data_IF_046210017353
#
_entry.id   IF_046210017353
#
_cell.length_a   1.000
_cell.length_b   1.000
_cell.length_c   1.000
_cell.angle_alpha   90.00
_cell.angle_beta   90.00
_cell.angle_gamma   90.00
#
_symmetry.space_group_name_H-M   'P 1'
#
loop_
_entity.id
_entity.type
_entity.pdbx_description
1 polymer ?
#
# COMPACT_ATOMS: atom_id res chain seq x y z
N UNK A 1 20.07 10.69 19.70
CA UNK A 1 20.01 11.93 19.42
C UNK A 1 18.49 10.78 18.32
N UNK A 2 17.69 11.02 18.49
CA UNK A 2 16.99 10.75 17.38
C UNK A 2 16.28 11.71 16.78
N UNK A 3 15.98 11.11 15.10
CA UNK A 3 15.53 12.04 14.58
C UNK A 3 13.96 12.61 14.33
N UNK A 4 13.62 13.77 14.66
CA UNK A 4 12.41 14.57 15.03
C UNK A 4 11.41 14.00 13.47
N UNK A 5 10.15 13.88 13.79
CA UNK A 5 9.39 13.54 12.69
C UNK A 5 8.99 15.25 12.05
N UNK A 6 9.44 14.90 10.64
CA UNK A 6 9.37 16.05 9.55
C UNK A 6 7.91 16.11 9.42
N UNK A 7 7.10 17.17 10.12
CA UNK A 7 5.59 17.17 10.48
C UNK A 7 5.32 18.23 9.11
N UNK A 8 5.11 17.72 8.06
CA UNK A 8 4.43 18.49 6.86
C UNK A 8 3.29 19.50 7.21
N UNK A 9 3.63 20.75 7.25
CA UNK A 9 2.04 21.76 7.75
C UNK A 9 1.18 21.78 6.59
N UNK A 10 0.28 20.58 5.90
CA UNK A 10 -0.63 20.45 4.94
C UNK A 10 -1.90 21.72 5.75
N UNK A 11 -2.58 21.94 4.84
CA UNK A 11 -4.05 22.60 5.38
C UNK A 11 -4.26 21.78 6.23
N UNK A 12 -4.93 22.02 8.32
CA UNK A 12 -5.54 21.35 8.89
C UNK A 12 -6.95 20.99 8.64
N UNK A 13 -7.23 19.96 8.28
CA UNK A 13 -9.03 19.76 8.01
C UNK A 13 -9.40 19.98 9.78
N UNK A 14 -10.42 20.67 10.16
CA UNK A 14 -10.55 21.23 11.43
C UNK A 14 -11.57 20.06 12.27
N UNK A 15 -11.45 18.88 11.52
CA UNK A 15 -12.58 17.87 11.64
C UNK A 15 -11.60 17.01 12.85
N UNK A 16 -11.44 17.08 14.23
CA UNK A 16 -11.04 15.98 15.11
C UNK A 16 -11.63 14.55 14.44
N UNK A 17 -10.41 14.08 13.70
CA UNK A 17 -11.17 12.13 13.59
C UNK A 17 -10.87 11.36 14.45
N UNK A 18 -11.62 11.50 15.65
CA UNK A 18 -11.33 10.82 16.56
C UNK A 18 -11.97 9.14 16.33
N UNK A 19 -11.44 8.03 15.42
CA UNK A 19 -11.99 6.98 15.46
C UNK A 19 -10.44 6.50 15.77
N UNK A 20 -10.59 6.41 16.92
CA UNK A 20 -9.29 5.20 17.44
C UNK A 20 -10.12 3.94 17.85
N UNK A 21 -11.18 3.72 18.27
CA UNK A 21 -11.20 2.53 18.67
C UNK A 21 -12.09 1.72 17.61
N UNK A 22 -12.42 1.87 16.54
CA UNK A 22 -13.22 1.80 15.59
C UNK A 22 -12.48 1.82 13.96
N UNK A 23 -12.75 0.73 13.29
CA UNK A 23 -12.56 0.89 12.39
C UNK A 23 -13.72 1.62 10.87
N UNK A 24 -13.61 2.37 10.47
CA UNK A 24 -14.68 3.39 9.55
C UNK A 24 -14.47 3.22 7.68
N UNK A 25 -14.86 3.53 7.12
CA UNK A 25 -14.22 3.57 5.46
C UNK A 25 -13.47 4.40 5.44
N UNK A 26 -13.10 5.53 6.12
CA UNK A 26 -12.10 6.78 6.14
C UNK A 26 -10.76 5.58 6.15
N UNK A 27 -10.82 4.36 6.79
CA UNK A 27 -9.34 3.51 7.00
C UNK A 27 -9.20 2.70 5.72
N UNK A 28 -9.83 2.99 4.88
CA UNK A 28 -9.90 2.19 3.31
C UNK A 28 -10.07 2.83 1.91
N UNK A 29 -9.85 4.51 2.63
CA UNK A 29 -9.71 5.81 1.41
C UNK A 29 -8.21 5.79 1.09
N UNK A 30 -7.20 5.35 1.19
CA UNK A 30 -5.63 5.51 1.01
C UNK A 30 -5.20 6.60 1.34
N UNK A 31 -5.46 7.71 2.44
CA UNK A 31 -5.31 8.95 3.32
C UNK A 31 -4.85 8.82 4.25
N UNK A 32 -5.04 9.72 5.09
CA UNK A 32 -4.42 10.09 6.52
C UNK A 32 -4.66 9.12 7.58
N UNK A 33 -6.07 8.42 7.82
CA UNK A 33 -6.54 7.80 8.41
C UNK A 33 -6.32 6.19 8.06
N UNK A 34 -6.03 5.63 7.15
CA UNK A 34 -5.31 4.59 6.24
C UNK A 34 -3.70 4.57 6.94
N UNK A 35 -2.82 5.75 6.51
CA UNK A 35 -1.72 5.64 7.02
C UNK A 35 -1.40 5.46 8.19
N UNK A 36 -2.52 5.87 9.45
CA UNK A 36 -2.59 6.42 10.80
C UNK A 36 -2.62 4.79 11.38
N UNK A 37 -3.30 4.31 10.65
CA UNK A 37 -3.91 2.59 10.77
C UNK A 37 -2.67 1.54 10.85
N UNK A 38 -2.36 1.92 9.23
CA UNK A 38 -1.29 1.29 8.73
C UNK A 38 0.16 1.26 9.81
N UNK A 39 0.59 2.24 10.13
CA UNK A 39 1.70 2.84 11.36
C UNK A 39 1.41 2.41 12.59
N UNK A 40 0.20 2.42 13.22
CA UNK A 40 -0.03 2.18 14.67
C UNK A 40 -0.29 0.67 15.01
N UNK A 41 -0.63 0.16 13.90
CA UNK A 41 -1.54 -1.33 14.25
C UNK A 41 -0.68 -2.62 13.56
N UNK A 42 -0.47 -2.63 12.22
CA UNK A 42 0.01 -3.14 11.16
C UNK A 42 2.06 -2.89 11.50
N UNK A 43 2.39 -2.49 11.45
CA UNK A 43 4.17 -2.06 11.37
C UNK A 43 4.28 -2.77 12.69
N UNK A 44 3.88 -2.35 13.93
CA UNK A 44 4.31 -2.63 14.85
C UNK A 44 4.80 -4.57 14.88
N UNK A 45 3.78 -5.15 14.75
CA UNK A 45 3.60 -6.62 13.96
C UNK A 45 4.08 -7.25 13.12
N UNK A 46 4.07 -6.58 11.45
CA UNK A 46 4.30 -7.09 10.19
C UNK A 46 5.90 -6.19 9.75
N UNK A 47 6.41 -5.67 10.56
CA UNK A 47 7.44 -4.76 10.19
C UNK A 47 8.83 -5.62 9.64
N UNK A 48 9.43 -5.56 8.28
CA UNK A 48 10.00 -6.57 7.70
C UNK A 48 10.72 -5.15 6.62
N UNK A 49 12.23 -5.24 6.25
CA UNK A 49 12.86 -4.40 5.68
C UNK A 49 11.95 -4.41 4.25
N UNK A 50 11.26 -5.30 3.76
CA UNK A 50 10.66 -4.70 2.12
C UNK A 50 8.95 -4.09 2.56
N UNK A 51 8.72 -4.55 3.82
CA UNK A 51 7.37 -3.63 4.25
C UNK A 51 7.96 -1.98 4.67
N UNK A 52 9.42 -1.51 5.01
CA UNK A 52 9.60 -0.42 5.66
C UNK A 52 10.07 0.17 4.21
N UNK A 53 10.50 -0.05 3.24
CA UNK A 53 10.53 0.60 2.00
C UNK A 53 9.38 1.18 1.55
N UNK A 54 7.99 0.86 1.71
CA UNK A 54 6.87 1.64 1.64
C UNK A 54 6.65 2.08 0.12
N UNK A 55 7.03 1.06 -0.63
CA UNK A 55 7.07 0.29 -2.18
C UNK A 55 5.91 -0.10 -2.40
N UNK A 56 4.86 -0.15 -3.60
CA UNK A 56 4.04 -0.85 -3.89
C UNK A 56 4.15 -2.51 -4.64
N UNK A 57 5.15 -2.63 -4.56
CA UNK A 57 5.41 -3.93 -4.64
C UNK A 57 6.81 -4.50 -3.53
N UNK A 58 7.44 -5.73 -3.34
CA UNK A 58 8.81 -6.25 -2.80
C UNK A 58 9.16 -6.86 -3.72
N UNK A 59 10.73 -6.13 -3.41
CA UNK A 59 11.68 -6.73 -4.32
C UNK A 59 12.35 -7.60 -3.49
N UNK A 60 12.69 -9.16 -4.22
CA UNK A 60 13.03 -10.07 -3.36
C UNK A 60 13.92 -10.45 -4.43
N UNK A 61 15.71 -10.78 -3.34
CA UNK A 61 16.77 -11.15 -3.54
C UNK A 61 16.47 -12.54 -3.87
N UNK A 62 16.54 -13.06 -5.41
CA UNK A 62 17.23 -14.41 -5.59
C UNK A 62 18.37 -15.01 -5.09
N UNK A 63 18.14 -16.54 -4.96
CA UNK A 63 19.42 -16.99 -3.99
C UNK A 63 20.27 -17.31 -4.97
N UNK A 64 21.50 -17.34 -5.03
CA UNK A 64 22.69 -17.02 -5.90
C UNK A 64 22.85 -18.60 -6.87
N UNK A 65 21.97 -19.67 -6.48
CA UNK A 65 21.83 -20.97 -7.40
C UNK A 65 20.47 -20.42 -8.35
N UNK A 66 20.18 -20.06 -8.28
CA UNK A 66 18.99 -19.25 -9.41
C UNK A 66 19.68 -18.19 -10.11
N UNK A 67 20.80 -17.55 -9.95
CA UNK A 67 21.49 -16.15 -10.06
C UNK A 67 21.86 -15.89 -11.70
N UNK A 68 21.28 -15.40 -12.49
CA UNK A 68 21.70 -14.72 -13.44
C UNK A 68 21.52 -12.91 -13.23
N UNK A 69 21.53 -12.74 -11.60
CA UNK A 69 21.37 -11.77 -11.68
C UNK A 69 19.93 -10.82 -11.66
N UNK A 70 18.74 -11.64 -11.05
CA UNK A 70 17.88 -11.21 -11.30
C UNK A 70 17.21 -10.89 -9.66
N UNK A 71 16.28 -10.24 -9.52
CA UNK A 71 15.37 -9.66 -8.35
C UNK A 71 13.92 -10.30 -8.74
N UNK A 72 12.96 -10.80 -7.76
CA UNK A 72 12.24 -10.89 -7.98
C UNK A 72 11.02 -9.83 -7.38
N UNK A 73 10.07 -9.33 -8.71
CA UNK A 73 9.10 -8.28 -7.77
C UNK A 73 7.93 -9.04 -7.38
N UNK A 74 7.40 -8.92 -6.06
CA UNK A 74 6.00 -9.10 -5.96
C UNK A 74 4.85 -8.37 -5.39
N UNK A 75 3.97 -8.24 -5.76
CA UNK A 75 2.40 -7.52 -5.79
C UNK A 75 1.24 -8.36 -5.62
N UNK A 76 0.47 -7.48 -4.76
CA UNK A 76 -0.64 -8.29 -4.04
C UNK A 76 -1.84 -7.37 -4.28
N UNK A 77 -2.71 -7.06 -4.90
CA UNK A 77 -3.95 -5.67 -4.56
C UNK A 77 -5.18 -6.33 -5.03
N UNK A 78 -6.58 -5.30 -4.48
CA UNK A 78 -7.98 -5.73 -4.63
C UNK A 78 -8.69 -5.33 -4.92
N UNK A 79 -9.12 -5.54 -6.14
CA UNK A 79 -10.18 -4.60 -7.35
C UNK A 79 -11.66 -4.86 -7.02
N UNK A 80 -11.89 -3.86 -7.11
CA UNK A 80 -13.36 -3.55 -6.80
C UNK A 80 -14.14 -2.73 -7.96
N UNK A 81 -14.84 -3.24 -8.80
CA UNK A 81 -15.98 -2.47 -9.43
C UNK A 81 -17.27 -3.51 -9.86
N UNK A 82 -18.58 -2.65 -10.72
CA UNK A 82 -19.68 -3.05 -10.68
C UNK A 82 -20.20 -1.53 -11.25
N UNK A 83 -20.71 -2.21 -12.54
CA UNK A 83 -20.86 -3.95 -12.92
C UNK A 83 -19.30 -4.43 -13.21
N UNK A 84 -19.60 -5.85 -13.46
CA UNK A 84 -17.87 -6.65 -13.43
C UNK A 84 -17.40 -7.04 -14.65
N UNK A 85 -18.58 -6.10 -15.64
CA UNK A 85 -18.15 -6.45 -17.06
C UNK A 85 -18.56 -5.25 -17.64
N UNK A 86 -17.97 -3.84 -18.30
CA UNK A 86 -18.15 -2.46 -18.74
C UNK A 86 -17.55 -1.74 -19.72
N UNK A 87 -18.16 -1.03 -20.89
CA UNK A 87 -17.48 -0.96 -21.74
C UNK A 87 -15.91 -1.00 -21.59
N UNK A 88 -15.50 -1.13 -22.70
CA UNK A 88 -13.77 -0.81 -22.38
C UNK A 88 -13.08 -2.21 -21.50
N UNK A 89 -13.51 -3.19 -20.60
CA UNK A 89 -13.37 -4.42 -20.37
C UNK A 89 -14.28 -4.54 -19.01
N UNK A 90 -13.16 -5.25 -18.16
CA UNK A 90 -14.02 -6.30 -17.38
C UNK A 90 -13.06 -6.09 -16.30
N UNK A 91 -13.31 -6.99 -14.69
CA UNK A 91 -12.41 -6.82 -13.68
C UNK A 91 -11.57 -7.89 -14.06
N UNK A 92 -11.57 -8.49 -14.30
CA UNK A 92 -9.97 -9.32 -14.91
C UNK A 92 -9.05 -8.10 -15.49
N UNK A 93 -9.03 -7.63 -16.63
CA UNK A 93 -8.58 -6.79 -17.22
C UNK A 93 -8.28 -5.70 -16.78
N UNK A 94 -8.83 -4.69 -15.68
CA UNK A 94 -8.78 -4.02 -14.46
C UNK A 94 -7.86 -4.65 -13.62
N UNK A 95 -7.76 -5.57 -13.14
CA UNK A 95 -6.63 -6.73 -11.75
C UNK A 95 -5.42 -6.48 -12.82
N UNK A 96 -5.55 -7.30 -13.80
CA UNK A 96 -4.08 -6.94 -14.39
C UNK A 96 -2.94 -5.74 -14.65
N UNK A 97 -3.87 -4.82 -15.31
CA UNK A 97 -3.11 -3.81 -15.43
C UNK A 97 -3.21 -2.94 -14.49
N UNK A 98 -4.03 -3.01 -12.95
CA UNK A 98 -3.54 -2.69 -11.97
C UNK A 98 -2.65 -3.30 -11.29
N UNK A 99 -2.40 -4.21 -11.02
CA UNK A 99 -1.08 -4.87 -10.28
C UNK A 99 0.34 -4.98 -11.63
N UNK A 100 0.22 -5.03 -12.52
CA UNK A 100 1.35 -4.63 -13.85
C UNK A 100 1.78 -3.56 -13.05
N UNK A 101 0.62 -2.05 -13.10
CA UNK A 101 1.07 -0.69 -12.48
C UNK A 101 1.77 -0.40 -11.21
N UNK A 102 1.41 -1.17 -10.25
CA UNK A 102 2.10 -1.03 -9.35
C UNK A 102 3.37 -1.49 -9.30
N UNK A 103 3.76 -3.18 -9.52
CA UNK A 103 5.34 -3.10 -10.36
C UNK A 103 6.21 -2.79 -11.57
N UNK A 104 5.47 -1.55 -11.95
CA UNK A 104 6.04 -1.01 -12.86
C UNK A 104 6.45 0.01 -12.37
N UNK A 105 6.10 1.19 -11.12
CA UNK A 105 6.50 1.93 -10.26
C UNK A 105 7.91 2.14 -9.84
#
# INVERSE_FOLDING_TARGET
MQPNPVYMEGPVCPVPLRHQTHIVMGHGSGGRMTQELIAKVFVPYFSNPALLEGNDFASLLLPEEIKQGGHLAVSTDSHIVAPLFFPGGDIGKLAVCGTVNDVAM
#
